data_IF_497470145354
#
_entry.id   IF_497470145354
#
_cell.length_a   1.000
_cell.length_b   1.000
_cell.length_c   1.000
_cell.angle_alpha   90.00
_cell.angle_beta   90.00
_cell.angle_gamma   90.00
#
_symmetry.space_group_name_H-M   'P 1'
#
loop_
_entity.id
_entity.type
_entity.pdbx_description
1 polymer ?
#
# COMPACT_ATOMS: atom_id res chain seq x y z
N UNK A 1 25.31 -80.62 43.54
CA UNK A 1 23.63 -80.41 43.66
C UNK A 1 23.41 -78.59 44.19
N UNK A 2 22.40 -78.03 43.92
CA UNK A 2 21.56 -77.05 43.94
C UNK A 2 22.26 -75.49 43.86
N UNK A 3 21.30 -74.89 42.66
CA UNK A 3 21.55 -73.47 42.28
C UNK A 3 21.19 -72.26 43.38
N UNK A 4 21.94 -71.02 43.88
CA UNK A 4 21.12 -70.23 42.59
C UNK A 4 21.95 -68.59 42.24
N UNK A 5 21.14 -67.42 41.50
CA UNK A 5 21.05 -66.08 41.44
C UNK A 5 22.32 -65.55 40.45
N UNK A 6 22.22 -64.56 39.76
CA UNK A 6 20.75 -63.95 39.00
C UNK A 6 21.80 -62.71 38.05
N UNK A 7 21.31 -62.68 37.14
CA UNK A 7 21.18 -61.13 36.42
C UNK A 7 22.19 -60.18 36.87
N UNK A 8 22.90 -59.24 36.22
CA UNK A 8 23.93 -58.31 35.97
C UNK A 8 25.13 -58.22 35.14
N UNK A 9 25.16 -57.41 34.41
CA UNK A 9 24.90 -56.25 34.24
C UNK A 9 25.32 -55.86 32.65
N UNK A 10 24.07 -55.05 31.83
CA UNK A 10 24.29 -55.02 30.72
C UNK A 10 23.77 -53.94 30.90
N UNK A 11 24.44 -53.05 30.96
CA UNK A 11 24.00 -50.94 30.96
C UNK A 11 25.50 -50.06 30.84
N UNK A 12 26.29 -50.14 30.15
CA UNK A 12 27.41 -49.52 30.10
C UNK A 12 27.66 -49.10 28.45
N UNK A 13 26.57 -48.60 27.73
CA UNK A 13 26.83 -47.97 25.96
C UNK A 13 25.77 -47.33 25.80
N UNK A 14 24.96 -46.85 26.78
CA UNK A 14 23.98 -45.21 26.27
C UNK A 14 24.54 -44.16 27.15
N UNK A 15 25.75 -43.48 27.50
CA UNK A 15 25.82 -42.82 28.30
C UNK A 15 26.09 -41.44 27.38
N UNK A 16 27.20 -41.57 26.08
CA UNK A 16 27.69 -40.38 25.74
C UNK A 16 27.44 -39.56 24.46
N UNK A 17 25.72 -40.44 24.33
CA UNK A 17 25.38 -39.53 22.93
C UNK A 17 24.58 -38.77 23.05
N UNK A 18 24.21 -38.66 24.86
CA UNK A 18 22.84 -37.58 24.93
C UNK A 18 23.59 -35.92 25.51
N UNK A 19 25.03 -36.32 25.58
CA UNK A 19 25.28 -35.07 26.19
C UNK A 19 25.62 -34.18 25.18
N UNK A 20 26.16 -33.93 23.95
CA UNK A 20 26.28 -33.35 22.56
C UNK A 20 25.26 -32.52 22.55
N UNK A 21 24.01 -33.18 22.38
CA UNK A 21 22.70 -32.48 21.37
C UNK A 21 22.21 -31.57 22.88
N UNK A 22 22.13 -30.98 24.05
CA UNK A 22 21.81 -30.60 24.57
C UNK A 22 22.25 -29.26 24.98
N UNK A 23 23.57 -29.00 24.28
CA UNK A 23 24.57 -27.44 24.54
C UNK A 23 23.92 -27.16 23.26
N UNK A 24 23.68 -27.52 21.83
CA UNK A 24 23.74 -26.97 20.57
C UNK A 24 21.83 -26.09 20.68
N UNK A 25 21.05 -26.71 21.70
CA UNK A 25 19.77 -26.03 21.70
C UNK A 25 20.03 -24.68 22.57
N UNK A 26 20.26 -25.12 23.35
CA UNK A 26 20.59 -23.60 24.15
C UNK A 26 21.42 -22.55 23.49
N UNK A 27 22.35 -22.21 22.59
CA UNK A 27 22.78 -21.45 21.93
C UNK A 27 21.82 -20.74 20.71
N UNK A 28 20.76 -21.81 20.60
CA UNK A 28 19.49 -21.35 19.44
C UNK A 28 19.15 -20.78 19.84
N UNK A 29 18.37 -20.32 20.54
CA UNK A 29 17.15 -19.98 21.91
C UNK A 29 17.46 -18.56 22.31
N UNK A 30 19.28 -18.33 22.18
CA UNK A 30 19.43 -16.88 23.26
C UNK A 30 19.75 -15.86 21.62
N UNK A 31 19.62 -16.00 20.48
CA UNK A 31 19.79 -15.53 18.88
C UNK A 31 18.58 -14.76 18.45
N UNK A 32 17.26 -15.47 18.89
CA UNK A 32 15.70 -15.56 18.06
C UNK A 32 14.86 -13.96 18.70
N UNK A 33 15.55 -13.12 19.69
CA UNK A 33 14.69 -11.99 19.85
C UNK A 33 15.24 -10.64 19.09
N UNK A 34 16.10 -10.29 18.30
CA UNK A 34 16.98 -9.33 18.04
C UNK A 34 16.23 -9.46 16.23
N UNK A 35 15.64 -10.32 15.31
CA UNK A 35 15.30 -10.26 14.33
C UNK A 35 14.03 -9.36 14.35
N UNK A 36 13.19 -9.25 14.88
CA UNK A 36 11.78 -8.28 15.34
C UNK A 36 12.05 -7.12 14.99
N UNK A 37 12.84 -6.39 14.77
CA UNK A 37 12.82 -4.74 15.42
C UNK A 37 12.89 -4.34 13.40
N UNK A 38 13.46 -5.24 12.56
CA UNK A 38 13.33 -4.38 11.22
C UNK A 38 12.39 -4.42 10.37
N UNK A 39 11.25 -4.64 10.42
CA UNK A 39 9.63 -4.72 9.58
C UNK A 39 9.51 -2.93 9.46
N UNK A 40 10.27 -1.85 9.62
CA UNK A 40 10.01 -0.62 9.54
C UNK A 40 9.83 -0.62 7.96
N UNK A 41 8.10 -0.45 7.70
CA UNK A 41 7.53 0.12 6.39
C UNK A 41 8.54 0.76 5.57
N UNK A 42 9.82 0.27 5.07
CA UNK A 42 10.11 1.35 3.55
C UNK A 42 9.71 1.84 2.31
N UNK A 43 9.22 2.67 2.60
CA UNK A 43 8.64 2.59 0.93
C UNK A 43 9.44 2.19 -0.23
N UNK A 44 9.24 1.89 -1.10
CA UNK A 44 10.02 1.16 -2.34
C UNK A 44 10.63 2.33 -2.72
N UNK A 45 11.82 1.98 -3.19
CA UNK A 45 12.75 2.78 -3.62
C UNK A 45 12.28 3.52 -5.72
N UNK A 46 12.30 4.68 -5.70
CA UNK A 46 11.64 4.94 -6.92
C UNK A 46 11.78 4.37 -8.01
N UNK A 47 13.19 3.77 -8.15
CA UNK A 47 13.58 2.87 -9.60
C UNK A 47 12.48 1.35 -9.26
N UNK A 48 12.34 0.90 -8.52
CA UNK A 48 11.68 -0.10 -7.87
C UNK A 48 10.10 0.32 -8.18
N UNK A 49 9.49 1.55 -7.73
CA UNK A 49 7.96 2.02 -7.97
C UNK A 49 8.03 2.14 -9.64
N UNK A 50 8.96 2.40 -10.26
CA UNK A 50 9.23 2.07 -11.61
C UNK A 50 9.13 1.02 -12.58
N UNK A 51 9.83 0.28 -11.65
CA UNK A 51 9.75 -0.90 -12.37
C UNK A 51 8.63 -2.01 -12.41
N UNK A 52 7.56 -1.63 -11.08
CA UNK A 52 6.06 -2.04 -10.65
C UNK A 52 5.49 -1.25 -11.81
N UNK A 53 5.57 0.00 -11.99
CA UNK A 53 4.50 0.39 -13.11
C UNK A 53 4.56 -0.09 -14.23
N UNK A 54 6.10 -0.11 -15.13
CA UNK A 54 6.40 -0.84 -16.36
C UNK A 54 5.89 -2.22 -16.06
N UNK A 55 5.92 -3.14 -15.59
CA UNK A 55 5.12 -4.13 -15.55
C UNK A 55 3.39 -4.19 -15.12
N UNK A 56 2.69 -2.93 -14.98
CA UNK A 56 1.25 -2.75 -15.00
C UNK A 56 0.99 -3.41 -13.50
N UNK A 57 1.88 -3.44 -12.39
CA UNK A 57 1.87 -3.86 -11.04
C UNK A 57 1.39 -2.61 -10.06
N UNK A 58 0.52 -2.08 -9.84
CA UNK A 58 -0.50 -0.66 -10.04
C UNK A 58 -0.56 -0.82 -8.25
N UNK A 59 0.32 -1.21 -7.21
CA UNK A 59 0.22 -1.58 -5.80
C UNK A 59 -0.55 -0.18 -5.25
N UNK A 60 -1.54 -0.40 -3.98
CA UNK A 60 -1.91 1.09 -3.60
C UNK A 60 -0.66 1.60 -2.21
N UNK A 61 -0.58 2.45 -1.88
CA UNK A 61 -0.16 3.03 -0.83
C UNK A 61 1.69 2.89 -1.34
N UNK A 62 2.18 2.28 -2.55
CA UNK A 62 3.59 2.01 -2.81
C UNK A 62 3.83 3.07 -3.43
N UNK A 63 3.12 3.17 -4.71
CA UNK A 63 3.33 4.01 -5.87
C UNK A 63 3.40 5.52 -5.45
N UNK A 64 4.46 6.03 -6.20
CA UNK A 64 4.22 8.26 -6.17
C UNK A 64 3.69 8.34 -7.58
N UNK A 65 3.49 9.20 -7.57
CA UNK A 65 3.02 10.32 -8.45
C UNK A 65 4.08 10.54 -9.77
N UNK A 66 5.29 11.02 -9.11
CA UNK A 66 6.72 11.20 -9.73
C UNK A 66 6.86 9.57 -10.49
N UNK A 67 6.25 8.78 -10.02
CA UNK A 67 7.11 7.11 -10.58
C UNK A 67 6.66 6.83 -11.77
N UNK A 68 5.48 7.47 -11.60
CA UNK A 68 4.38 7.64 -12.96
C UNK A 68 4.81 8.80 -13.94
N UNK A 69 4.84 9.59 -13.94
CA UNK A 69 5.20 10.76 -14.85
C UNK A 69 6.81 10.01 -15.39
N UNK A 70 7.54 9.59 -14.67
CA UNK A 70 8.68 9.14 -15.07
C UNK A 70 8.89 7.72 -15.61
N UNK A 71 8.01 7.45 -15.49
CA UNK A 71 7.79 5.82 -16.35
C UNK A 71 6.90 6.08 -17.24
N UNK A 72 5.64 6.67 -17.11
CA UNK A 72 4.81 6.81 -18.73
C UNK A 72 4.58 8.06 -19.43
N UNK A 73 5.61 9.42 -18.80
CA UNK A 73 5.59 10.57 -19.37
C UNK A 73 4.40 11.39 -18.53
N UNK A 74 4.28 12.82 -18.72
CA UNK A 74 3.03 13.53 -18.52
C UNK A 74 1.96 13.15 -18.53
N UNK A 75 0.76 12.91 -17.56
CA UNK A 75 -0.36 12.62 -17.38
C UNK A 75 -1.45 13.71 -18.51
N UNK A 76 -2.31 13.44 -19.71
CA UNK A 76 -3.07 14.17 -20.32
C UNK A 76 -3.74 15.36 -19.82
N UNK A 77 -4.43 14.88 -18.49
CA UNK A 77 -5.12 15.40 -16.84
C UNK A 77 -4.78 15.57 -16.23
N UNK A 78 -4.24 16.70 -14.81
CA UNK A 78 -3.94 17.10 -13.94
C UNK A 78 -5.05 17.74 -13.72
N UNK A 79 -5.09 17.36 -12.34
CA UNK A 79 -6.52 18.20 -11.22
C UNK A 79 -6.15 17.92 -9.85
N UNK A 80 -5.97 19.10 -9.20
CA UNK A 80 -5.89 18.78 -7.63
C UNK A 80 -7.07 19.44 -6.61
N UNK A 81 -7.66 18.81 -5.52
CA UNK A 81 -8.57 19.37 -5.08
C UNK A 81 -9.01 18.18 -3.88
N UNK A 82 -9.33 19.37 -2.37
CA UNK A 82 -10.06 18.47 -1.31
C UNK A 82 -10.63 17.64 -1.53
N UNK A 83 -10.58 16.24 -1.23
CA UNK A 83 -11.62 15.13 -1.34
C UNK A 83 -11.55 14.61 -0.16
N UNK A 84 -13.12 13.76 -0.15
CA UNK A 84 -13.26 12.90 1.23
C UNK A 84 -13.38 11.71 0.31
N UNK A 85 -12.52 10.98 0.94
CA UNK A 85 -12.23 9.44 1.15
C UNK A 85 -12.71 8.66 2.03
N UNK A 86 -13.33 7.24 1.09
CA UNK A 86 -14.43 5.98 2.26
C UNK A 86 -12.93 5.02 2.33
N UNK A 87 -12.49 4.70 3.60
CA UNK A 87 -11.82 3.67 3.25
C UNK A 87 -12.22 2.36 3.22
N UNK A 88 -11.57 1.90 2.34
CA UNK A 88 -11.74 0.19 2.56
C UNK A 88 -11.44 -0.81 2.88
N UNK A 89 -11.45 -1.82 2.94
CA UNK A 89 -11.10 -2.85 3.89
C UNK A 89 -9.73 -3.55 2.89
N UNK A 90 -9.64 -3.00 2.11
CA UNK A 90 -8.01 -3.52 1.50
C UNK A 90 -7.15 -2.46 1.74
N UNK A 91 -7.55 -1.06 1.76
CA UNK A 91 -6.66 -0.42 2.28
C UNK A 91 -6.97 1.14 1.39
N UNK A 92 -7.73 0.42 0.32
CA UNK A 92 -7.54 1.83 -0.94
C UNK A 92 -8.98 2.67 -0.52
N UNK A 93 -8.09 4.07 -0.90
CA UNK A 93 -9.76 5.28 -0.49
C UNK A 93 -10.41 5.33 -1.91
N UNK A 94 -11.20 5.08 -1.52
CA UNK A 94 -12.44 5.86 -2.80
C UNK A 94 -12.59 7.17 -2.50
N UNK A 95 -12.28 7.92 -3.76
CA UNK A 95 -13.06 9.79 -3.80
C UNK A 95 -14.56 9.42 -3.93
N UNK A 96 -14.76 10.62 -2.90
CA UNK A 96 -16.34 10.62 -3.35
C UNK A 96 -17.38 11.03 -4.38
N UNK A 97 -16.31 11.61 -5.07
CA UNK A 97 -16.62 11.67 -6.71
C UNK A 97 -17.07 11.04 -7.60
N UNK A 98 -16.46 9.21 -7.27
CA UNK A 98 -16.42 8.03 -7.93
C UNK A 98 -18.06 7.40 -7.76
N UNK A 99 -18.38 8.02 -6.34
CA UNK A 99 -19.54 7.16 -5.76
C UNK A 99 -21.03 7.90 -6.50
N UNK A 100 -21.86 7.18 -6.60
CA UNK A 100 -22.93 7.78 -6.64
C UNK A 100 -23.68 8.34 -5.63
N UNK A 101 -24.88 9.74 -6.28
CA UNK A 101 -25.36 10.25 -4.93
C UNK A 101 -25.99 9.32 -3.66
N UNK A 102 -25.94 9.58 -2.91
CA UNK A 102 -26.46 8.47 -1.77
C UNK A 102 -26.50 7.04 -1.46
N UNK A 103 -25.28 6.69 -2.35
CA UNK A 103 -24.52 4.90 -2.49
C UNK A 103 -23.66 5.14 -1.12
N UNK A 104 -23.77 4.80 -0.35
CA UNK A 104 -22.57 4.01 0.37
C UNK A 104 -21.57 2.77 -0.21
N UNK A 105 -19.98 2.92 -0.35
CA UNK A 105 -19.65 2.03 -1.06
C UNK A 105 -19.39 0.69 -0.56
N UNK A 106 -19.12 -0.65 -0.90
CA UNK A 106 -19.73 -2.31 -0.59
C UNK A 106 -18.04 -2.66 0.24
N UNK A 107 -18.14 -2.72 2.19
CA UNK A 107 -17.37 -3.19 2.43
C UNK A 107 -16.37 -1.48 2.89
N UNK A 108 -16.71 -0.72 2.71
CA UNK A 108 -16.29 0.21 3.77
C UNK A 108 -16.16 0.10 4.93
N UNK A 109 -15.06 0.58 5.96
CA UNK A 109 -14.86 0.45 7.24
C UNK A 109 -15.01 1.94 7.58
N UNK A 110 -15.70 2.16 9.22
CA UNK A 110 -16.17 3.47 8.96
C UNK A 110 -15.38 4.67 9.52
N UNK A 111 -14.74 4.82 8.54
CA UNK A 111 -13.23 5.62 8.46
C UNK A 111 -13.56 6.47 7.24
N UNK A 112 -13.32 7.61 7.61
CA UNK A 112 -13.24 8.77 6.16
C UNK A 112 -12.10 9.41 6.62
N UNK A 113 -11.09 9.56 4.83
CA UNK A 113 -10.60 10.68 5.30
C UNK A 113 -10.80 11.83 3.93
N UNK A 114 -9.93 13.12 4.62
CA UNK A 114 -10.20 14.02 4.07
C UNK A 114 -8.66 14.69 3.83
N UNK A 115 -8.72 15.41 2.75
CA UNK A 115 -7.87 16.12 1.99
C UNK A 115 -7.25 17.04 0.50
N UNK A 116 -5.98 17.01 0.59
CA UNK A 116 -6.17 17.58 -0.83
C UNK A 116 -4.95 16.15 -1.71
N UNK A 117 -6.01 15.99 -2.72
CA UNK A 117 -5.75 14.59 -3.56
C UNK A 117 -5.39 14.90 -5.07
N UNK A 118 -4.50 14.66 -5.65
CA UNK A 118 -3.92 14.61 -7.07
C UNK A 118 -4.54 13.61 -7.70
N UNK A 119 -5.17 13.81 -9.29
CA UNK A 119 -5.72 13.22 -9.98
C UNK A 119 -5.46 13.31 -11.15
N UNK A 120 -4.89 11.87 -11.99
CA UNK A 120 -4.33 11.94 -13.17
C UNK A 120 -4.96 10.71 -14.28
N UNK A 121 -5.31 11.50 -15.22
CA UNK A 121 -5.56 10.75 -16.03
C UNK A 121 -4.66 10.63 -17.40
N UNK A 122 -4.89 8.78 -17.68
CA UNK A 122 -3.64 8.58 -18.97
C UNK A 122 -4.75 7.87 -19.89
N UNK A 123 -5.32 8.39 -20.46
CA UNK A 123 -6.01 8.49 -21.96
C UNK A 123 -5.66 6.82 -22.72
N UNK A 124 -4.22 7.38 -22.93
CA UNK A 124 -3.37 6.38 -23.94
C UNK A 124 -3.47 5.04 -23.05
N UNK A 125 -3.36 5.30 -21.98
CA UNK A 125 -3.00 3.92 -21.27
C UNK A 125 -4.44 3.37 -20.74
N UNK A 126 -5.63 4.23 -20.85
CA UNK A 126 -7.01 3.27 -19.97
C UNK A 126 -6.96 3.38 -18.26
N UNK A 127 -5.85 4.58 -17.42
CA UNK A 127 -5.77 4.45 -16.66
C UNK A 127 -6.00 5.81 -15.78
N UNK A 128 -7.06 5.90 -14.97
CA UNK A 128 -7.54 6.94 -13.70
C UNK A 128 -6.70 6.49 -12.56
N UNK A 129 -5.64 7.43 -12.05
CA UNK A 129 -5.33 7.16 -10.57
C UNK A 129 -5.20 8.81 -9.90
N UNK A 130 -5.62 7.89 -8.17
CA UNK A 130 -5.47 9.02 -7.27
C UNK A 130 -4.87 9.05 -6.27
N UNK A 131 -4.15 10.04 -5.96
CA UNK A 131 -3.23 9.91 -4.84
C UNK A 131 -3.71 10.85 -3.86
N UNK A 132 -3.03 10.54 -2.54
CA UNK A 132 -3.02 11.19 -1.46
C UNK A 132 -1.70 11.08 -0.08
N UNK A 133 -1.66 12.13 0.20
CA UNK A 133 -0.48 12.07 0.73
C UNK A 133 0.48 11.47 -0.10
N UNK A 134 0.80 11.83 -1.51
CA UNK A 134 2.07 11.64 -2.41
C UNK A 134 1.93 9.98 -2.51
N UNK A 135 0.81 8.91 -2.18
CA UNK A 135 0.76 7.86 -2.57
C UNK A 135 -0.53 7.36 -3.37
N UNK A 136 -0.38 6.66 -4.31
CA UNK A 136 -1.44 5.89 -4.85
C UNK A 136 -2.65 4.65 -4.05
N UNK A 137 -3.43 6.03 -4.24
CA UNK A 137 -4.42 5.58 -3.09
C UNK A 137 -5.62 4.84 -3.32
N UNK A 138 -5.96 5.10 -4.84
CA UNK A 138 -6.93 4.60 -6.27
C UNK A 138 -6.39 4.51 -7.61
N UNK A 139 -7.35 3.60 -7.84
CA UNK A 139 -6.94 3.35 -9.33
C UNK A 139 -8.46 2.76 -10.54
N UNK A 140 -8.47 3.41 -11.55
CA UNK A 140 -9.29 2.64 -11.85
C UNK A 140 -9.13 2.60 -13.59
N UNK A 141 -9.46 1.09 -13.70
CA UNK A 141 -9.28 0.92 -15.53
C UNK A 141 -10.26 1.48 -16.44
N UNK A 142 -10.32 2.44 -17.16
CA UNK A 142 -11.74 2.68 -17.65
C UNK A 142 -11.62 3.10 -19.15
N UNK A 143 -12.75 3.13 -20.19
CA UNK A 143 -12.09 3.71 -21.10
C UNK A 143 -11.77 5.09 -21.68
N UNK A 144 -10.78 5.28 -22.85
CA UNK A 144 -9.80 6.52 -23.34
C UNK A 144 -11.51 7.80 -23.00
N UNK A 145 -12.69 7.37 -23.91
CA UNK A 145 -14.00 7.87 -23.92
C UNK A 145 -13.92 8.87 -22.50
N UNK A 146 -14.10 7.95 -21.29
CA UNK A 146 -14.40 7.97 -19.98
C UNK A 146 -13.41 8.78 -19.14
N UNK A 147 -11.79 8.60 -20.10
CA UNK A 147 -11.07 9.59 -19.07
C UNK A 147 -10.88 11.26 -19.74
N UNK A 148 -11.39 11.20 -20.93
CA UNK A 148 -11.45 12.48 -21.70
C UNK A 148 -12.92 13.27 -20.63
N UNK A 149 -13.97 12.46 -20.68
CA UNK A 149 -15.44 12.67 -19.90
C UNK A 149 -14.95 13.49 -18.75
N UNK A 150 -14.09 13.04 -18.13
CA UNK A 150 -13.35 13.47 -16.52
C UNK A 150 -12.96 14.61 -17.11
N UNK A 151 -11.54 14.22 -17.31
CA UNK A 151 -10.84 15.23 -17.83
C UNK A 151 -11.39 16.88 -18.43
N UNK A 152 -12.24 16.71 -19.40
CA UNK A 152 -12.43 17.94 -19.64
C UNK A 152 -13.85 18.54 -18.54
N UNK A 153 -14.58 17.72 -17.78
CA UNK A 153 -14.80 18.64 -16.65
C UNK A 153 -14.14 19.00 -15.59
N UNK A 154 -13.01 18.76 -15.40
CA UNK A 154 -11.79 19.31 -14.65
C UNK A 154 -11.41 20.83 -15.38
N UNK A 155 -11.28 20.99 -16.67
CA UNK A 155 -11.06 22.01 -17.24
C UNK A 155 -12.06 23.13 -17.10
N UNK A 156 -13.31 22.68 -17.39
CA UNK A 156 -14.74 22.90 -16.98
C UNK A 156 -14.48 23.56 -15.14
N UNK A 157 -14.39 22.75 -14.29
CA UNK A 157 -13.98 23.70 -12.96
C UNK A 157 -13.01 24.63 -12.25
N UNK A 158 -11.92 24.45 -13.20
CA UNK A 158 -10.93 25.22 -12.92
C UNK A 158 -11.07 26.57 -13.33
N UNK A 159 -11.74 27.01 -14.90
CA UNK A 159 -12.49 28.23 -14.69
C UNK A 159 -13.63 28.91 -14.25
N UNK A 160 -13.91 28.01 -13.19
CA UNK A 160 -15.26 28.30 -12.50
C UNK A 160 -14.73 28.77 -11.16
N UNK A 161 -13.56 28.03 -10.64
CA UNK A 161 -12.39 28.68 -9.29
C UNK A 161 -12.16 29.89 -9.45
N UNK A 162 -12.04 30.71 -10.49
CA UNK A 162 -11.00 31.58 -10.79
C UNK A 162 -12.26 32.99 -10.62
N UNK A 163 -13.30 32.78 -10.51
CA UNK A 163 -14.37 33.97 -10.45
C UNK A 163 -15.03 33.84 -8.78
N UNK A 164 -14.76 32.90 -8.19
CA UNK A 164 -15.53 33.30 -6.36
C UNK A 164 -14.42 33.24 -5.18
N UNK A 165 -13.43 33.01 -5.77
CA UNK A 165 -12.40 33.60 -4.76
C UNK A 165 -11.54 34.42 -4.83
N UNK A 166 -12.28 35.49 -5.48
CA UNK A 166 -11.60 36.87 -5.07
C UNK A 166 -11.52 37.21 -3.22
N UNK A 167 -10.37 36.99 -2.80
CA UNK A 167 -10.32 37.15 -1.36
C UNK A 167 -11.19 38.29 -1.09
N UNK A 168 -12.63 38.75 -1.04
CA UNK A 168 -13.11 39.82 0.01
C UNK A 168 -12.75 41.00 1.04
N UNK A 169 -11.77 42.11 0.57
CA UNK A 169 -11.49 42.80 1.29
C UNK A 169 -10.02 42.99 2.21
N UNK A 170 -8.92 42.84 1.84
CA UNK A 170 -8.04 43.86 2.69
C UNK A 170 -8.83 45.12 2.88
N UNK A 171 -9.36 45.58 4.33
CA UNK A 171 -9.38 46.85 4.69
C UNK A 171 -9.37 46.64 5.78
N UNK A 172 -7.96 47.28 6.58
CA UNK A 172 -7.70 48.29 7.69
C UNK A 172 -7.55 47.44 8.97
#
# INVERSE_FOLDING_TARGET
MMVPRALCVAATALSHWTARRRYLIGILMLASPLAMIMACSTSPTLDAQKQLIRRGDLQIHRLTPRAFVETWGDPTYIHQEFSQFFVMNDGSLIPQSRLALGESPKGWETGLEAGDALFLGYPDRGWYLVFYDDRLVYREAMSVSKIHEIGNRWKYEEQFRTRLELPSGSHR
#
